data_IF_897606578905
#
_entry.id   IF_897606578905
#
_cell.length_a   1.000
_cell.length_b   1.000
_cell.length_c   1.000
_cell.angle_alpha   90.00
_cell.angle_beta   90.00
_cell.angle_gamma   90.00
#
_symmetry.space_group_name_H-M   'P 1'
#
loop_
_entity.id
_entity.type
_entity.pdbx_description
1 polymer ?
#
# COMPACT_ATOMS: atom_id res chain seq x y z
N UNK A 1 -39.43 2.85 57.23
CA UNK A 1 -39.23 2.93 56.01
C UNK A 1 -37.41 3.20 55.88
N UNK A 2 -37.56 1.82 55.65
CA UNK A 2 -37.45 0.50 54.82
C UNK A 2 -36.81 1.18 53.35
N UNK A 3 -36.26 0.42 52.65
CA UNK A 3 -35.10 -0.50 51.85
C UNK A 3 -35.94 -0.25 50.54
N UNK A 4 -35.60 0.09 49.18
CA UNK A 4 -35.53 -0.45 48.39
C UNK A 4 -34.33 -0.34 47.75
N UNK A 5 -33.19 -1.56 47.36
CA UNK A 5 -32.04 -1.34 46.31
C UNK A 5 -32.80 -1.41 45.34
N UNK A 6 -32.62 -1.29 43.92
CA UNK A 6 -32.61 -1.67 42.93
C UNK A 6 -31.98 -2.51 42.01
N UNK A 7 -32.02 -3.59 41.31
CA UNK A 7 -30.67 -4.88 40.93
C UNK A 7 -30.42 -3.98 39.26
N UNK A 8 -29.42 -4.93 38.67
CA UNK A 8 -28.60 -4.02 37.22
C UNK A 8 -29.33 -4.63 35.87
N UNK A 9 -29.75 -4.00 35.14
CA UNK A 9 -29.88 -3.89 34.20
C UNK A 9 -29.50 -4.90 33.14
N UNK A 10 -30.27 -6.19 32.58
CA UNK A 10 -29.59 -7.18 31.71
C UNK A 10 -30.24 -6.38 30.57
N UNK A 11 -29.33 -6.51 29.89
CA UNK A 11 -29.19 -6.56 27.89
C UNK A 11 -29.81 -8.03 27.30
N UNK A 12 -31.00 -8.49 27.36
CA UNK A 12 -30.89 -9.38 26.13
C UNK A 12 -31.56 -9.18 25.14
N UNK A 13 -30.75 -9.09 24.00
CA UNK A 13 -31.65 -9.89 22.83
C UNK A 13 -30.31 -10.09 21.48
N UNK A 14 -30.56 -11.25 21.17
CA UNK A 14 -29.83 -11.96 20.27
C UNK A 14 -30.15 -11.20 18.82
N UNK A 15 -29.28 -10.87 18.04
CA UNK A 15 -29.21 -10.87 16.75
C UNK A 15 -28.48 -12.04 15.87
N UNK A 16 -28.93 -12.68 15.31
CA UNK A 16 -28.88 -13.81 14.60
C UNK A 16 -28.77 -12.98 13.30
N UNK A 17 -27.01 -13.26 13.15
CA UNK A 17 -26.82 -12.82 11.43
C UNK A 17 -26.59 -14.15 10.40
N UNK A 18 -27.77 -14.56 9.84
CA UNK A 18 -27.96 -15.56 9.15
C UNK A 18 -26.72 -15.48 8.09
N UNK A 19 -25.87 -16.34 7.68
CA UNK A 19 -24.59 -16.61 6.85
C UNK A 19 -25.89 -17.11 5.39
N UNK A 20 -25.12 -16.64 4.00
CA UNK A 20 -25.86 -17.33 2.77
C UNK A 20 -25.84 -18.63 3.05
N UNK A 21 -26.55 -19.50 2.08
CA UNK A 21 -26.34 -21.13 1.66
C UNK A 21 -25.34 -21.17 0.48
N UNK A 22 -24.74 -22.57 1.46
CA UNK A 22 -23.30 -23.12 0.42
C UNK A 22 -24.36 -23.57 -0.64
N UNK A 23 -23.49 -23.53 -2.19
CA UNK A 23 -23.93 -23.96 -3.48
C UNK A 23 -23.63 -25.57 -3.06
N UNK A 24 -24.80 -26.77 -3.80
CA UNK A 24 -24.81 -28.11 -3.71
C UNK A 24 -23.55 -28.24 -4.74
N UNK A 25 -22.82 -29.36 -4.33
CA UNK A 25 -21.80 -30.21 -4.99
C UNK A 25 -22.66 -31.52 -5.33
N UNK A 26 -22.15 -31.93 -6.45
CA UNK A 26 -22.14 -32.94 -7.52
C UNK A 26 -23.26 -32.81 -8.82
N UNK A 27 -23.37 -32.89 -9.48
CA UNK A 27 -23.72 -33.75 -10.79
C UNK A 27 -22.61 -33.67 -12.09
N UNK A 28 -21.49 -34.47 -11.93
CA UNK A 28 -21.32 -35.16 -13.16
C UNK A 28 -22.24 -35.66 -14.37
N UNK A 29 -22.28 -34.52 -15.68
CA UNK A 29 -23.43 -35.31 -16.30
C UNK A 29 -22.12 -35.50 -17.78
N UNK A 30 -21.90 -36.24 -18.21
CA UNK A 30 -21.30 -36.95 -19.54
C UNK A 30 -22.22 -36.02 -20.86
N UNK A 31 -21.40 -35.24 -21.38
CA UNK A 31 -22.21 -35.72 -22.82
C UNK A 31 -20.59 -35.74 -23.86
N UNK A 32 -20.93 -37.08 -24.61
CA UNK A 32 -20.55 -37.24 -26.02
C UNK A 32 -21.28 -36.67 -26.76
N UNK A 33 -20.27 -35.98 -27.80
CA UNK A 33 -20.99 -35.89 -29.36
C UNK A 33 -20.08 -35.05 -30.06
N UNK A 34 -19.03 -36.34 -30.69
CA UNK A 34 -18.02 -35.70 -32.10
C UNK A 34 -19.11 -34.82 -33.09
N UNK A 35 -18.61 -33.31 -33.12
CA UNK A 35 -17.93 -33.07 -34.06
C UNK A 35 -16.27 -32.53 -34.64
N UNK A 36 -16.20 -33.37 -35.79
CA UNK A 36 -14.96 -32.72 -36.60
C UNK A 36 -14.43 -30.87 -36.00
N UNK A 37 -13.33 -30.83 -36.22
CA UNK A 37 -12.64 -29.52 -36.20
C UNK A 37 -12.59 -29.36 -37.56
N UNK A 38 -13.64 -28.47 -37.65
CA UNK A 38 -13.51 -27.64 -39.14
C UNK A 38 -12.43 -25.97 -38.72
N UNK A 39 -11.49 -26.53 -39.78
CA UNK A 39 -10.47 -25.91 -39.96
C UNK A 39 -10.71 -24.09 -39.82
N UNK A 40 -10.31 -23.52 -38.90
CA UNK A 40 -10.65 -21.96 -38.94
C UNK A 40 -9.12 -21.47 -39.74
N UNK A 41 -9.54 -21.07 -40.91
CA UNK A 41 -7.76 -20.12 -41.35
C UNK A 41 -6.86 -19.43 -40.65
N UNK A 42 -5.67 -19.90 -41.81
CA UNK A 42 -4.38 -19.07 -40.90
C UNK A 42 -4.03 -17.78 -41.63
N UNK A 43 -5.21 -16.76 -41.49
CA UNK A 43 -5.18 -15.61 -42.02
C UNK A 43 -4.74 -14.29 -40.49
N UNK A 44 -3.09 -14.44 -40.67
CA UNK A 44 -2.42 -12.92 -40.42
C UNK A 44 -3.17 -12.10 -38.72
N UNK A 45 -3.03 -12.35 -37.59
CA UNK A 45 -3.32 -11.74 -36.31
C UNK A 45 -2.57 -10.74 -36.54
N UNK A 46 -3.21 -9.43 -36.73
CA UNK A 46 -2.82 -8.40 -36.93
C UNK A 46 -1.79 -7.15 -35.84
N UNK A 47 -1.21 -8.12 -35.05
CA UNK A 47 -0.59 -7.37 -33.93
C UNK A 47 1.11 -7.88 -34.12
N UNK A 48 0.98 -8.47 -35.69
CA UNK A 48 2.28 -9.09 -35.85
C UNK A 48 3.53 -8.25 -36.57
N UNK A 49 2.87 -7.56 -36.98
CA UNK A 49 3.56 -6.62 -37.81
C UNK A 49 3.77 -5.13 -36.84
N UNK A 50 3.09 -4.75 -35.97
CA UNK A 50 3.07 -3.89 -35.27
C UNK A 50 4.05 -4.34 -33.87
N UNK A 51 3.97 -5.68 -33.52
CA UNK A 51 5.03 -6.07 -32.62
C UNK A 51 6.47 -6.21 -33.45
N UNK A 52 6.31 -6.29 -34.43
CA UNK A 52 8.11 -6.43 -34.80
C UNK A 52 8.38 -5.11 -35.33
N UNK A 53 7.23 -4.10 -35.39
CA UNK A 53 8.06 -2.82 -35.61
C UNK A 53 8.39 -2.41 -34.01
N UNK A 54 7.74 -2.84 -33.21
CA UNK A 54 8.12 -2.40 -31.94
C UNK A 54 9.20 -3.53 -31.07
N UNK A 55 9.36 -4.82 -31.54
CA UNK A 55 10.86 -5.27 -31.47
C UNK A 55 12.22 -4.38 -31.93
N UNK A 56 11.74 -4.51 -33.09
CA UNK A 56 13.09 -4.09 -33.92
C UNK A 56 13.34 -2.53 -33.67
N UNK A 57 12.12 -1.89 -33.69
CA UNK A 57 12.13 -0.01 -32.88
C UNK A 57 12.74 0.02 -31.18
N UNK A 58 12.42 -0.72 -30.67
CA UNK A 58 12.54 -0.35 -29.48
C UNK A 58 13.72 -1.70 -28.61
N UNK A 59 13.74 -2.71 -29.27
CA UNK A 59 15.02 -3.45 -28.71
C UNK A 59 15.31 -4.19 -26.97
N UNK A 60 13.80 -4.13 -27.20
CA UNK A 60 13.77 -4.12 -25.10
C UNK A 60 13.47 -5.82 -25.12
N UNK A 61 14.46 -6.25 -24.53
CA UNK A 61 14.55 -8.11 -24.66
C UNK A 61 13.46 -8.84 -23.60
N UNK A 62 12.66 -9.11 -24.23
CA UNK A 62 11.21 -9.20 -22.96
C UNK A 62 11.83 -10.61 -22.26
N UNK A 63 12.53 -11.44 -22.55
CA UNK A 63 12.90 -12.99 -21.82
C UNK A 63 14.46 -12.63 -21.92
N UNK A 64 14.99 -12.10 -21.27
CA UNK A 64 16.50 -12.03 -20.42
C UNK A 64 16.38 -12.12 -19.13
N UNK A 65 16.85 -12.97 -18.41
CA UNK A 65 17.46 -13.39 -17.24
C UNK A 65 18.24 -12.16 -17.23
N UNK A 66 17.26 -11.25 -15.97
CA UNK A 66 17.91 -9.75 -15.39
C UNK A 66 19.28 -10.08 -14.63
N UNK A 67 20.18 -9.40 -15.11
CA UNK A 67 21.30 -10.05 -14.60
C UNK A 67 21.36 -8.22 -13.75
N UNK A 68 21.91 -7.95 -12.86
CA UNK A 68 21.46 -6.59 -12.04
C UNK A 68 22.77 -5.87 -12.85
N UNK A 69 22.88 -5.40 -13.56
CA UNK A 69 23.82 -4.12 -13.61
C UNK A 69 23.68 -3.12 -13.24
N UNK A 70 24.98 -3.27 -12.02
CA UNK A 70 25.07 -1.76 -11.07
C UNK A 70 25.58 -0.77 -11.76
N UNK A 71 24.86 -0.17 -12.49
CA UNK A 71 25.05 1.11 -13.16
C UNK A 71 24.69 2.74 -12.49
N UNK A 72 24.40 2.93 -11.27
CA UNK A 72 24.25 3.91 -10.09
C UNK A 72 25.38 4.35 -9.78
N UNK A 73 25.92 5.59 -9.36
CA UNK A 73 27.04 5.91 -8.76
C UNK A 73 26.44 5.77 -7.23
N UNK A 74 27.78 5.38 -6.14
CA UNK A 74 27.16 4.83 -4.79
C UNK A 74 26.96 6.21 -4.13
N UNK A 75 27.20 7.57 -4.40
CA UNK A 75 26.46 8.81 -3.58
C UNK A 75 25.26 8.54 -3.97
N UNK A 76 24.50 7.82 -4.39
CA UNK A 76 22.57 7.51 -4.24
C UNK A 76 22.56 6.52 -3.55
N UNK A 77 23.82 5.46 -3.11
CA UNK A 77 23.20 4.42 -2.16
C UNK A 77 23.04 4.25 -0.85
N UNK A 78 21.85 4.72 -0.70
CA UNK A 78 21.32 4.76 0.69
C UNK A 78 21.62 2.72 0.83
N UNK A 79 22.67 2.32 1.67
CA UNK A 79 22.53 0.71 2.11
C UNK A 79 21.55 0.15 2.86
N UNK A 80 20.25 0.74 2.38
CA UNK A 80 18.82 -0.23 3.28
C UNK A 80 18.83 -1.43 1.79
N UNK A 81 19.70 -1.90 2.56
CA UNK A 81 19.40 -3.80 1.81
C UNK A 81 18.22 -4.51 1.70
N UNK A 82 17.14 -3.94 3.00
CA UNK A 82 16.45 -4.81 3.56
C UNK A 82 15.27 -4.65 2.29
N UNK A 83 14.23 -5.47 2.58
CA UNK A 83 13.12 -5.93 1.55
C UNK A 83 12.21 -4.71 1.51
N UNK A 84 11.24 -4.71 0.21
CA UNK A 84 10.04 -4.12 0.69
C UNK A 84 9.17 -4.69 0.77
N UNK A 85 8.21 -4.30 1.46
CA UNK A 85 6.81 -4.69 1.12
C UNK A 85 5.86 -4.23 0.72
N UNK A 86 5.43 -4.59 -0.64
CA UNK A 86 4.02 -4.13 -1.77
C UNK A 86 3.06 -4.15 -1.25
N UNK A 87 2.27 -3.43 -0.81
CA UNK A 87 0.49 -3.26 -0.74
C UNK A 87 0.28 -2.53 -1.22
N UNK A 88 -0.94 -3.60 -2.17
CA UNK A 88 -1.72 -2.78 -2.92
C UNK A 88 -3.31 -2.51 -2.12
N UNK A 89 -4.21 -1.53 -1.97
CA UNK A 89 -5.12 -0.98 -1.48
C UNK A 89 -4.69 0.02 -0.33
N UNK A 90 -5.98 0.24 -0.09
CA UNK A 90 -6.13 1.14 1.44
C UNK A 90 -6.07 0.73 2.59
N UNK A 91 -5.41 1.15 3.56
CA UNK A 91 -4.53 0.45 4.85
C UNK A 91 -6.23 1.32 6.01
N UNK A 92 -7.19 0.67 6.10
CA UNK A 92 -8.44 1.19 6.70
C UNK A 92 -8.12 1.38 8.46
N UNK A 93 -9.14 2.00 9.02
CA UNK A 93 -9.10 1.98 10.75
C UNK A 93 -8.82 0.93 11.17
N UNK A 94 -8.46 1.03 11.83
CA UNK A 94 -8.23 0.07 12.93
C UNK A 94 -7.26 -1.51 12.35
N UNK A 95 -6.78 -0.57 11.31
CA UNK A 95 -5.73 -2.26 10.68
C UNK A 95 -4.46 -1.52 11.16
N UNK A 96 -3.49 -2.55 11.24
CA UNK A 96 -1.94 -2.52 11.40
C UNK A 96 -1.26 -3.03 10.51
N UNK A 97 -0.19 -2.27 9.59
CA UNK A 97 0.61 -2.90 8.89
C UNK A 97 2.31 -2.45 9.37
N UNK A 98 3.02 -3.89 9.75
CA UNK A 98 4.41 -3.88 10.14
C UNK A 98 5.05 -5.04 9.77
N UNK A 99 6.01 -4.38 9.43
CA UNK A 99 7.58 -4.79 8.74
C UNK A 99 8.70 -4.52 8.57
N UNK A 100 9.58 -5.48 9.07
CA UNK A 100 11.15 -5.28 9.13
C UNK A 100 11.76 -5.15 7.69
N UNK A 101 11.16 -3.76 6.94
CA UNK A 101 11.89 -3.49 5.83
C UNK A 101 11.15 -1.68 5.36
N UNK A 102 11.25 -2.10 4.41
CA UNK A 102 10.50 -0.65 3.69
C UNK A 102 9.65 -1.36 3.16
N UNK A 103 8.50 -0.32 3.59
CA UNK A 103 6.97 -0.30 2.89
C UNK A 103 6.73 0.64 2.12
N UNK A 104 5.91 -0.32 0.86
CA UNK A 104 5.55 0.96 -0.13
C UNK A 104 3.81 0.41 -0.32
N UNK A 105 3.43 1.64 -0.01
CA UNK A 105 1.62 1.44 -0.47
C UNK A 105 1.19 2.31 -1.64
N UNK A 106 0.66 1.11 -2.84
CA UNK A 106 -0.27 1.63 -3.52
C UNK A 106 -1.68 1.99 -3.09
N UNK A 107 -1.95 2.84 -2.93
CA UNK A 107 -3.31 3.47 -2.04
C UNK A 107 -3.28 4.38 -0.62
N UNK A 108 -4.29 4.22 -0.22
CA UNK A 108 -4.82 5.52 0.72
C UNK A 108 -4.07 4.46 2.10
N UNK A 109 -4.01 5.59 3.53
CA UNK A 109 -3.62 5.23 4.62
C UNK A 109 -4.75 6.04 5.37
N UNK A 110 -6.04 5.57 6.06
CA UNK A 110 -6.77 6.53 6.76
C UNK A 110 -6.45 6.66 8.32
N UNK A 111 -7.05 7.67 8.36
CA UNK A 111 -7.12 8.02 10.19
C UNK A 111 -7.14 6.84 11.12
N UNK A 112 -6.63 6.41 11.81
CA UNK A 112 -6.99 5.36 12.88
C UNK A 112 -6.53 3.79 12.38
N UNK A 113 -6.16 4.07 11.31
CA UNK A 113 -4.32 3.45 10.35
C UNK A 113 -3.41 3.35 11.03
N UNK A 114 -2.19 2.30 11.33
CA UNK A 114 -1.12 2.69 11.73
C UNK A 114 -0.44 1.29 10.65
N UNK A 115 0.46 2.48 10.61
CA UNK A 115 1.99 1.55 9.19
C UNK A 115 3.46 1.82 9.89
N UNK A 116 4.12 0.32 10.63
CA UNK A 116 5.44 0.47 11.11
C UNK A 116 6.04 0.02 10.14
N UNK A 117 7.58 0.51 10.18
CA UNK A 117 8.64 0.40 8.82
C UNK A 117 10.15 0.29 9.74
N UNK A 118 10.82 -1.02 9.66
CA UNK A 118 12.29 -0.66 10.23
C UNK A 118 12.56 0.29 9.24
N UNK A 119 12.54 0.54 7.97
CA UNK A 119 12.51 1.57 6.62
C UNK A 119 12.01 2.51 6.52
N UNK A 120 11.95 2.60 5.19
CA UNK A 120 11.07 3.56 4.53
C UNK A 120 9.75 3.63 4.21
N UNK A 121 8.39 4.68 4.75
CA UNK A 121 7.46 4.19 4.35
C UNK A 121 7.12 5.32 2.87
N UNK A 122 6.64 4.85 1.62
CA UNK A 122 6.36 5.24 0.64
C UNK A 122 5.04 5.01 0.67
N UNK A 123 3.52 6.15 0.12
CA UNK A 123 2.27 6.21 0.23
C UNK A 123 1.62 6.67 -1.00
N UNK A 124 1.71 6.02 -2.17
CA UNK A 124 1.50 6.36 -3.63
C UNK A 124 -0.64 6.77 -3.37
N UNK A 125 -0.32 7.57 -2.37
CA UNK A 125 -1.93 8.24 -2.08
C UNK A 125 -2.41 8.87 -0.94
N UNK A 126 -3.38 8.94 -0.36
CA UNK A 126 -3.81 9.73 0.92
C UNK A 126 -3.00 9.11 2.06
N UNK A 127 -1.78 9.91 3.42
CA UNK A 127 -1.49 9.57 4.32
C UNK A 127 -2.41 10.57 5.27
N UNK A 128 -2.93 10.07 5.68
CA UNK A 128 -3.83 10.10 6.70
C UNK A 128 -4.00 9.54 8.59
N UNK A 129 -3.29 8.32 8.31
CA UNK A 129 -3.39 7.53 9.57
C UNK A 129 -1.60 8.18 10.65
N UNK A 130 -1.59 6.69 11.22
CA UNK A 130 -0.27 7.07 11.88
C UNK A 130 0.73 6.49 11.18
N UNK A 131 2.20 6.80 11.13
CA UNK A 131 3.20 6.46 10.54
C UNK A 131 4.08 6.35 11.30
N UNK A 132 4.95 5.19 11.22
CA UNK A 132 6.33 5.19 11.89
C UNK A 132 7.73 4.40 11.01
N UNK A 133 8.29 5.37 10.15
CA UNK A 133 9.29 4.72 9.79
C UNK A 133 10.76 4.47 10.29
N UNK A 134 11.58 4.14 10.19
CA UNK A 134 13.21 3.85 11.02
C UNK A 134 12.53 3.36 12.35
N UNK A 135 11.74 2.51 12.58
CA UNK A 135 11.16 1.82 13.59
C UNK A 135 12.19 1.19 14.63
N UNK A 136 12.89 1.00 14.23
CA UNK A 136 14.55 0.21 15.09
C UNK A 136 15.57 1.31 15.02
N UNK A 137 15.38 2.20 14.93
CA UNK A 137 16.05 3.60 14.95
C UNK A 137 17.14 4.09 13.78
N UNK A 138 16.56 3.86 12.74
CA UNK A 138 17.12 3.92 11.53
C UNK A 138 16.81 5.95 10.85
N UNK A 139 17.61 6.73 11.64
CA UNK A 139 17.19 7.81 11.50
C UNK A 139 17.17 8.58 10.02
N UNK A 140 18.00 7.60 9.20
CA UNK A 140 17.52 8.30 7.78
C UNK A 140 16.63 7.87 6.76
N UNK A 141 15.49 7.27 7.51
CA UNK A 141 14.63 6.76 7.20
C UNK A 141 13.57 7.84 6.45
N UNK A 142 12.74 7.71 5.54
CA UNK A 142 11.97 8.51 4.76
C UNK A 142 10.58 7.98 4.82
N UNK A 143 9.34 9.37 4.90
CA UNK A 143 8.05 8.93 4.60
C UNK A 143 7.98 10.05 3.59
N UNK A 144 7.23 9.31 2.55
CA UNK A 144 6.88 10.36 1.30
C UNK A 144 5.12 9.91 1.52
N UNK A 145 4.59 10.91 0.61
CA UNK A 145 2.96 11.02 0.51
C UNK A 145 2.81 11.71 -0.48
N UNK A 146 1.66 11.12 -1.54
CA UNK A 146 1.68 12.24 -2.48
C UNK A 146 0.20 13.12 -2.00
N UNK A 147 -0.44 12.89 -0.51
CA UNK A 147 -1.20 14.03 -0.15
C UNK A 147 -0.56 14.08 1.61
N UNK A 148 0.28 15.02 1.90
CA UNK A 148 0.81 14.11 3.52
C UNK A 148 0.27 14.58 4.57
N UNK A 149 -0.93 14.13 5.32
CA UNK A 149 -1.90 14.65 6.05
C UNK A 149 -1.39 13.74 7.11
N UNK A 150 -0.66 13.15 8.35
CA UNK A 150 -0.71 11.70 9.04
C UNK A 150 -1.07 12.66 10.61
N UNK A 151 -1.90 11.92 10.88
CA UNK A 151 -2.70 12.20 12.17
C UNK A 151 -1.24 12.08 13.00
N UNK A 152 -0.66 10.97 13.14
CA UNK A 152 0.97 11.22 13.64
C UNK A 152 2.12 11.18 13.07
N UNK A 153 3.19 11.39 12.86
CA UNK A 153 4.11 10.98 11.78
C UNK A 153 5.29 10.23 13.12
N UNK A 154 6.37 9.26 12.71
CA UNK A 154 7.70 9.02 13.61
C UNK A 154 8.58 8.92 12.54
N UNK A 155 9.99 8.81 12.65
CA UNK A 155 10.98 8.34 12.28
C UNK A 155 12.19 8.11 13.45
N UNK A 156 12.60 7.03 13.16
CA UNK A 156 13.28 6.56 14.93
C UNK A 156 12.37 6.93 15.91
N UNK A 157 13.54 7.36 16.66
CA UNK A 157 12.77 8.10 18.20
C UNK A 157 12.27 9.44 17.78
N UNK A 158 12.66 10.23 17.05
CA UNK A 158 11.75 11.38 16.58
C UNK A 158 10.44 11.23 15.57
N UNK A 159 9.38 12.16 17.22
CA UNK A 159 7.80 12.30 16.98
C UNK A 159 7.58 13.69 16.16
N UNK A 160 6.87 13.85 14.92
CA UNK A 160 6.16 14.96 14.53
C UNK A 160 5.15 15.00 15.26
N UNK A 161 4.45 16.35 15.36
CA UNK A 161 3.32 16.50 15.56
C UNK A 161 2.98 17.30 14.73
N UNK A 162 1.80 16.90 13.80
CA UNK A 162 1.29 18.41 12.79
C UNK A 162 1.42 19.74 13.84
N UNK A 163 1.67 20.89 13.21
CA UNK A 163 1.39 22.42 13.78
C UNK A 163 -0.03 22.29 14.38
N UNK A 164 -0.44 23.15 15.67
CA UNK A 164 -1.60 22.96 16.24
C UNK A 164 -2.59 23.95 15.20
N UNK A 165 -1.74 24.94 14.41
CA UNK A 165 -3.18 25.60 13.47
C UNK A 165 -2.30 24.96 11.92
N UNK A 166 -3.02 24.29 11.41
CA UNK A 166 -3.07 24.17 9.78
C UNK A 166 -3.22 25.37 9.69
N UNK A 167 -2.22 25.59 8.82
CA UNK A 167 -2.02 27.11 8.11
C UNK A 167 -3.37 26.83 7.09
N UNK A 168 -4.00 27.96 6.99
CA UNK A 168 -5.25 27.83 6.30
C UNK A 168 -5.13 27.98 4.56
N UNK A 169 -3.85 28.24 4.46
CA UNK A 169 -2.94 28.37 3.13
C UNK A 169 -2.59 27.06 2.37
N UNK A 170 -2.09 25.67 3.67
CA UNK A 170 -1.98 24.48 2.73
C UNK A 170 -2.82 24.20 1.34
N UNK A 171 -1.89 24.34 0.23
CA UNK A 171 -2.83 24.55 -1.21
C UNK A 171 -4.19 23.70 -1.14
N UNK A 172 -4.86 23.95 -1.77
CA UNK A 172 -6.45 23.52 -2.34
C UNK A 172 -5.90 22.22 -2.79
N UNK A 173 -4.89 21.82 -2.85
CA UNK A 173 -4.72 20.55 -4.22
C UNK A 173 -3.57 19.58 -3.16
N UNK A 174 -3.64 18.13 -2.86
CA UNK A 174 -2.93 17.62 -2.68
C UNK A 174 -1.30 17.71 -3.59
N UNK A 175 -0.28 17.72 -2.55
CA UNK A 175 1.39 18.29 -2.68
C UNK A 175 1.77 17.25 -2.35
N UNK A 176 2.74 16.32 -3.11
CA UNK A 176 3.51 14.97 -2.43
C UNK A 176 4.74 15.92 -1.72
N UNK A 177 4.81 15.86 -0.24
CA UNK A 177 6.06 15.82 0.71
C UNK A 177 6.62 15.01 1.24
N UNK A 178 7.61 15.22 1.84
CA UNK A 178 8.86 13.72 2.28
C UNK A 178 8.99 14.46 3.34
N UNK A 179 8.95 13.16 4.50
CA UNK A 179 9.71 13.55 5.76
C UNK A 179 10.90 13.14 6.04
N UNK A 180 11.71 13.72 6.59
CA UNK A 180 13.06 13.12 7.28
C UNK A 180 13.81 14.10 8.03
N UNK A 181 14.62 13.21 8.90
CA UNK A 181 15.26 13.53 9.87
C UNK A 181 16.08 14.76 9.36
N UNK A 182 16.38 15.96 10.04
CA UNK A 182 17.57 16.76 10.20
C UNK A 182 17.72 17.56 10.96
N UNK A 183 19.15 17.89 11.48
CA UNK A 183 19.11 18.71 12.56
C UNK A 183 18.82 18.38 14.00
N UNK A 184 18.17 16.92 14.21
CA UNK A 184 17.25 16.25 15.31
C UNK A 184 15.85 16.98 15.20
N UNK A 185 15.32 17.32 14.49
CA UNK A 185 13.81 17.33 14.15
C UNK A 185 13.49 16.72 12.65
N UNK A 186 12.29 16.38 12.40
CA UNK A 186 11.27 16.49 11.80
C UNK A 186 11.20 17.41 10.52
N UNK A 187 11.91 17.19 9.33
CA UNK A 187 11.76 18.37 8.28
C UNK A 187 10.63 17.86 7.59
N UNK A 188 9.89 18.45 6.90
CA UNK A 188 9.17 18.35 5.86
C UNK A 188 8.89 19.21 4.97
N UNK A 189 9.43 18.68 3.02
CA UNK A 189 9.41 19.28 2.39
C UNK A 189 8.60 18.97 1.11
N UNK A 190 8.48 19.86 0.04
CA UNK A 190 7.91 19.01 -1.47
C UNK A 190 8.33 18.54 -2.32
N UNK A 191 8.56 17.23 -3.08
CA UNK A 191 9.42 16.73 -3.48
C UNK A 191 9.30 17.39 -4.98
N UNK A 192 8.60 18.50 -5.34
CA UNK A 192 8.13 18.72 -6.39
C UNK A 192 7.53 20.36 -6.83
#
# INVERSE_FOLDING_TARGET
MERQEEPPTEYTSESQVSLPPTPPDDAAASVDTTESPAQVDDGQDPDDDFMKVLDETFRIPIRQKWKQRQTYTPDYLYENEESAFYFRGTVRSGQSLEFPGNVVILGDINPGAYVVASGDILVMGRLHGVVHAGAEGEERAVVVGVSFNPSQLRIAQYIGRPPDERPRFRAKRPQTEKAYIKDGAIVIEPIL
#
